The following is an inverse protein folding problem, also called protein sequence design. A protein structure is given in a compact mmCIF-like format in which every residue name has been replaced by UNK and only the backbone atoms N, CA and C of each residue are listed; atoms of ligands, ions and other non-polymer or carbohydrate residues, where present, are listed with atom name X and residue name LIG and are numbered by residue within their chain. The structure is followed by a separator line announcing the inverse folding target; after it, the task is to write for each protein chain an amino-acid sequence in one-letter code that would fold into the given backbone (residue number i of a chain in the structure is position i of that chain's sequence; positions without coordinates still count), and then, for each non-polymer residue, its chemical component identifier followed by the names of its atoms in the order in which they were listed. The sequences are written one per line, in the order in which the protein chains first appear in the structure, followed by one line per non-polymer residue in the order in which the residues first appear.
data_IF_408734037829
#
_entry.id   IF_408734037829
#
_cell.length_a   1.000
_cell.length_b   1.000
_cell.length_c   1.000
_cell.angle_alpha   90.00
_cell.angle_beta   90.00
_cell.angle_gamma   90.00
#
_symmetry.space_group_name_H-M   'P 1'
#
loop_
_entity.id
_entity.type
_entity.pdbx_description
1 polymer ?
#
# COMPACT_ATOMS: atom_id res chain seq x y z
N UNK A 1 -1.92 4.84 -14.55
CA UNK A 1 -2.87 4.21 -14.34
C UNK A 1 -3.06 3.49 -15.63
N UNK A 2 -1.53 2.38 -15.65
CA UNK A 2 -1.50 1.45 -16.79
C UNK A 2 -1.99 0.17 -16.96
N UNK A 3 -2.25 0.14 -17.78
CA UNK A 3 -3.17 -1.54 -18.46
C UNK A 3 -2.70 -2.11 -19.44
N UNK A 4 -2.84 -3.17 -19.28
CA UNK A 4 -2.34 -4.13 -20.37
C UNK A 4 -3.02 -5.87 -20.66
N UNK A 5 -3.41 -5.75 -21.42
CA UNK A 5 -4.35 -7.12 -21.98
C UNK A 5 -3.77 -7.96 -22.97
N UNK A 6 -3.35 -8.86 -22.70
CA UNK A 6 -2.57 -9.94 -23.78
C UNK A 6 -3.53 -11.35 -24.04
N UNK A 7 -3.54 -11.84 -25.12
CA UNK A 7 -4.38 -13.54 -25.48
C UNK A 7 -3.00 -14.03 -25.64
N UNK A 8 -3.72 -15.10 -25.53
CA UNK A 8 -3.17 -16.34 -25.36
C UNK A 8 -4.01 -17.74 -26.23
N UNK A 9 -3.93 -17.80 -27.79
CA UNK A 9 -4.75 -18.83 -28.31
C UNK A 9 -4.32 -20.18 -28.13
N UNK A 10 -5.05 -20.90 -28.04
CA UNK A 10 -4.62 -22.34 -28.22
C UNK A 10 -3.75 -22.87 -29.67
N UNK A 11 -4.04 -21.57 -30.87
CA UNK A 11 -4.05 -22.21 -32.35
C UNK A 11 -2.80 -21.58 -32.37
N UNK A 12 -2.56 -20.43 -31.72
CA UNK A 12 -1.19 -20.15 -31.81
C UNK A 12 0.38 -21.22 -31.45
N UNK A 13 -0.11 -22.43 -30.61
CA UNK A 13 0.94 -22.69 -29.86
C UNK A 13 0.82 -24.79 -30.02
N UNK A 14 -0.27 -25.15 -31.07
CA UNK A 14 -0.01 -25.77 -31.61
C UNK A 14 -1.03 -26.99 -30.22
N UNK A 15 -0.64 -26.75 -29.15
CA UNK A 15 -1.25 -27.25 -27.94
C UNK A 15 -2.06 -26.69 -26.91
N UNK A 16 -2.71 -26.83 -25.89
CA UNK A 16 -3.65 -26.29 -25.07
C UNK A 16 -2.55 -25.98 -23.79
N UNK A 17 -1.97 -26.90 -23.84
CA UNK A 17 -0.80 -26.72 -22.55
C UNK A 17 0.25 -25.86 -22.77
N UNK A 18 0.93 -25.74 -23.83
CA UNK A 18 1.99 -24.99 -24.48
C UNK A 18 1.20 -23.18 -24.15
N UNK A 19 0.23 -23.04 -24.80
CA UNK A 19 -0.63 -21.89 -24.68
C UNK A 19 -0.94 -21.22 -23.14
N UNK A 20 -1.23 -22.31 -22.17
CA UNK A 20 -1.21 -22.17 -20.83
C UNK A 20 -0.47 -22.18 -20.20
N UNK A 21 0.84 -22.62 -20.57
CA UNK A 21 2.26 -22.86 -20.52
C UNK A 21 3.10 -20.95 -20.30
N UNK A 22 2.97 -20.54 -21.83
CA UNK A 22 2.86 -19.29 -22.28
C UNK A 22 2.36 -17.76 -21.25
N UNK A 23 0.82 -18.18 -21.02
CA UNK A 23 0.50 -17.07 -20.74
C UNK A 23 0.86 -17.14 -18.70
N UNK A 24 1.34 -18.82 -18.22
CA UNK A 24 1.61 -18.51 -16.83
C UNK A 24 3.60 -17.73 -16.99
N UNK A 25 4.08 -18.23 -17.82
CA UNK A 25 5.16 -17.79 -17.74
C UNK A 25 5.43 -15.76 -17.94
N UNK A 26 4.27 -15.48 -18.65
CA UNK A 26 3.94 -14.14 -18.74
C UNK A 26 3.57 -13.49 -17.52
N UNK A 27 2.14 -14.40 -17.34
CA UNK A 27 1.83 -13.48 -15.22
C UNK A 27 3.01 -13.29 -14.23
N UNK A 28 4.23 -14.52 -14.25
CA UNK A 28 4.91 -14.35 -12.98
C UNK A 28 6.23 -12.94 -13.97
N UNK A 29 6.21 -13.50 -14.99
CA UNK A 29 7.12 -11.92 -15.47
C UNK A 29 6.42 -10.89 -15.16
N UNK A 30 5.53 -10.18 -15.30
CA UNK A 30 4.36 -8.93 -15.16
C UNK A 30 4.62 -9.37 -13.50
N UNK A 31 4.10 -9.92 -12.60
CA UNK A 31 3.97 -9.72 -11.06
C UNK A 31 5.43 -9.34 -10.59
N UNK A 32 6.53 -9.94 -11.57
CA UNK A 32 8.32 -9.75 -11.09
C UNK A 32 8.34 -8.23 -11.42
N UNK A 33 7.74 -7.33 -12.35
CA UNK A 33 7.22 -6.26 -13.05
C UNK A 33 6.77 -5.45 -12.12
N UNK A 34 6.04 -5.71 -10.66
CA UNK A 34 5.00 -5.27 -9.76
C UNK A 34 3.74 -5.02 -10.30
N UNK A 35 3.50 -5.64 -11.51
CA UNK A 35 2.07 -5.74 -12.06
C UNK A 35 1.04 -6.54 -11.66
N UNK A 36 -0.26 -6.30 -11.19
CA UNK A 36 -1.39 -6.83 -10.68
C UNK A 36 -2.21 -7.53 -12.24
N UNK A 37 -1.65 -8.86 -11.98
CA UNK A 37 -2.11 -9.79 -13.17
C UNK A 37 -3.64 -10.54 -12.74
N UNK A 38 -4.16 -10.61 -13.78
CA UNK A 38 -5.89 -11.17 -13.34
C UNK A 38 -5.82 -12.20 -14.46
N UNK A 39 -6.23 -13.39 -14.46
CA UNK A 39 -6.02 -14.28 -15.54
C UNK A 39 -7.71 -14.76 -15.84
N UNK A 40 -7.60 -15.10 -17.09
CA UNK A 40 -9.17 -15.47 -18.06
C UNK A 40 -8.83 -16.71 -18.68
N UNK A 41 -9.98 -17.68 -18.13
CA UNK A 41 -9.73 -18.90 -19.34
C UNK A 41 -11.53 -19.31 -19.97
N UNK A 42 -11.46 -19.21 -21.14
CA UNK A 42 -12.41 -18.48 -21.87
C UNK A 42 -12.24 -20.14 -23.06
N UNK A 43 -13.50 -19.95 -23.57
CA UNK A 43 -13.69 -21.29 -24.55
C UNK A 43 -14.39 -20.70 -25.63
N UNK A 44 -14.18 -20.74 -26.93
CA UNK A 44 -15.16 -20.33 -28.36
C UNK A 44 -15.66 -21.64 -28.99
N UNK A 45 -17.22 -21.32 -28.21
CA UNK A 45 -17.67 -22.31 -29.18
C UNK A 45 -17.79 -22.05 -30.76
N UNK A 46 -17.37 -21.42 -31.71
CA UNK A 46 -17.58 -21.30 -32.86
C UNK A 46 -16.28 -22.08 -33.36
N UNK A 47 -15.59 -21.95 -32.98
CA UNK A 47 -14.02 -22.25 -33.59
C UNK A 47 -13.50 -23.76 -32.30
N UNK A 48 -14.12 -23.70 -31.45
CA UNK A 48 -13.62 -25.04 -30.45
C UNK A 48 -12.57 -24.61 -29.54
N UNK A 49 -11.79 -23.88 -29.50
CA UNK A 49 -10.69 -23.55 -28.82
C UNK A 49 -10.32 -22.26 -27.69
N UNK A 50 -9.43 -22.43 -26.84
CA UNK A 50 -9.37 -22.17 -25.87
C UNK A 50 -8.63 -20.84 -25.92
N UNK A 51 -9.31 -20.27 -25.34
CA UNK A 51 -8.53 -18.75 -25.36
C UNK A 51 -7.95 -18.12 -23.69
N UNK A 52 -6.91 -17.81 -23.70
CA UNK A 52 -6.15 -18.13 -21.95
C UNK A 52 -5.79 -16.41 -21.81
N UNK A 53 -6.39 -15.64 -21.44
CA UNK A 53 -6.52 -14.17 -21.06
C UNK A 53 -5.12 -13.72 -19.60
N UNK A 54 -4.59 -12.43 -20.13
CA UNK A 54 -3.74 -11.97 -18.63
C UNK A 54 -4.21 -10.29 -19.00
N UNK A 55 -4.63 -10.09 -18.21
CA UNK A 55 -5.04 -8.37 -17.83
C UNK A 55 -4.26 -8.00 -16.29
N UNK A 56 -3.52 -7.78 -16.82
CA UNK A 56 -2.63 -6.43 -15.84
C UNK A 56 -2.92 -5.08 -15.65
N UNK A 57 -2.60 -4.82 -14.58
CA UNK A 57 -2.71 -3.38 -14.07
C UNK A 57 -1.87 -2.68 -13.46
N UNK A 58 -0.74 -2.16 -13.47
CA UNK A 58 0.41 -1.27 -12.67
C UNK A 58 -0.50 -0.25 -11.44
N UNK A 59 -0.38 -0.40 -10.12
CA UNK A 59 -1.05 0.04 -9.08
C UNK A 59 -0.17 1.32 -9.05
N UNK A 60 -0.73 2.50 -9.11
CA UNK A 60 -0.30 3.70 -8.39
C UNK A 60 1.23 3.40 -7.44
N UNK A 61 1.97 4.46 -7.36
CA UNK A 61 3.05 4.19 -6.63
C UNK A 61 2.72 4.76 -5.19
N UNK A 62 2.66 3.80 -3.95
CA UNK A 62 2.05 3.97 -3.03
C UNK A 62 2.81 5.65 -2.21
N UNK A 63 1.90 6.64 -2.18
CA UNK A 63 2.34 8.27 -2.21
C UNK A 63 2.86 7.29 -0.86
N UNK A 64 4.10 7.67 -0.22
CA UNK A 64 4.42 7.75 1.05
C UNK A 64 3.99 8.95 1.68
N UNK A 65 3.03 9.29 2.06
CA UNK A 65 2.69 10.07 3.03
C UNK A 65 2.27 8.91 4.52
N UNK A 66 3.76 8.54 4.66
CA UNK A 66 4.08 8.46 6.23
C UNK A 66 4.49 9.87 6.39
N UNK A 67 3.32 10.27 7.26
CA UNK A 67 2.98 11.08 8.09
C UNK A 67 4.55 11.74 8.99
N UNK A 68 4.90 12.95 8.82
CA UNK A 68 6.11 13.25 9.78
C UNK A 68 5.86 13.26 10.77
N UNK A 69 5.96 12.60 11.90
CA UNK A 69 5.33 13.26 13.48
C UNK A 69 5.93 15.29 13.49
N UNK A 70 4.70 15.13 13.21
CA UNK A 70 4.80 16.95 13.56
C UNK A 70 5.23 16.69 14.67
N UNK A 71 6.56 17.14 15.12
CA UNK A 71 7.14 17.82 16.27
C UNK A 71 6.37 19.12 16.93
N UNK A 72 5.20 18.96 17.87
CA UNK A 72 4.48 19.85 18.64
C UNK A 72 5.59 20.97 18.91
N UNK A 73 5.78 22.39 18.52
CA UNK A 73 6.14 23.20 18.76
C UNK A 73 5.31 23.44 20.23
N UNK A 74 6.55 23.65 21.31
CA UNK A 74 6.35 23.92 22.51
C UNK A 74 5.28 24.54 22.99
N UNK A 75 4.19 24.75 23.50
CA UNK A 75 3.49 26.01 24.10
C UNK A 75 4.07 26.66 24.89
N UNK A 76 4.14 27.77 24.13
CA UNK A 76 4.18 29.34 24.53
C UNK A 76 2.74 29.63 25.34
N UNK A 77 2.93 29.16 26.60
CA UNK A 77 2.07 29.70 27.56
C UNK A 77 2.37 31.46 27.91
N UNK A 78 2.16 32.32 27.60
CA UNK A 78 2.47 33.59 27.85
C UNK A 78 1.41 33.54 29.19
N UNK A 79 1.39 33.12 30.42
CA UNK A 79 0.77 33.09 31.87
C UNK A 79 1.90 34.05 32.96
N UNK A 80 1.50 35.10 33.36
CA UNK A 80 1.84 35.89 34.44
C UNK A 80 2.37 34.91 35.37
N UNK A 81 3.04 34.58 36.26
CA UNK A 81 3.40 34.01 37.66
C UNK A 81 2.76 34.66 38.55
N UNK A 82 1.66 33.60 38.97
CA UNK A 82 1.02 34.32 39.95
C UNK A 82 2.09 33.76 41.24
N UNK A 83 2.60 35.09 42.18
CA UNK A 83 2.83 34.64 43.48
C UNK A 83 2.33 33.63 44.38
N UNK A 84 2.90 32.02 44.83
CA UNK A 84 2.23 31.90 45.65
C UNK A 84 2.98 32.44 47.34
N UNK A 85 2.27 32.65 48.24
CA UNK A 85 2.65 32.75 49.26
C UNK A 85 3.12 31.50 50.43
N UNK A 86 4.42 32.16 50.50
CA UNK A 86 5.25 30.49 51.07
C UNK A 86 4.60 30.67 52.85
N UNK A 87 4.21 29.55 53.34
CA UNK A 87 3.80 29.14 54.32
C UNK A 87 4.48 29.92 55.63
N UNK A 88 4.08 29.64 56.67
CA UNK A 88 4.14 30.79 58.12
C UNK A 88 5.49 30.34 58.83
N UNK A 89 5.78 31.44 59.86
CA UNK A 89 6.58 31.68 60.31
C UNK A 89 6.94 31.03 61.61
N UNK A 90 7.84 30.28 62.28
CA UNK A 90 8.32 29.31 63.38
C UNK A 90 7.59 30.27 64.81
N UNK A 91 6.66 29.99 65.10
CA UNK A 91 6.74 29.99 67.01
C UNK A 91 7.14 29.33 67.42
N UNK A 92 8.63 29.49 68.22
CA UNK A 92 9.13 28.68 69.07
C UNK A 92 8.95 30.14 70.17
N UNK A 93 8.95 29.28 71.55
CA UNK A 93 8.55 30.37 72.72
C UNK A 93 9.69 30.35 73.28
N UNK A 94 10.55 31.47 73.79
CA UNK A 94 11.28 31.29 75.05
C UNK A 94 11.17 32.02 75.99
N UNK A 95 10.29 33.04 77.01
CA UNK A 95 10.60 33.87 77.95
C UNK A 95 10.24 33.39 79.29
N UNK A 96 11.36 33.21 79.78
CA UNK A 96 12.20 33.74 81.25
C UNK A 96 13.45 33.02 81.95
#
# INVERSE_FOLDING_TARGET
MDFLCEVFLEQDWDDAQQAQQKRDLRVAELEHQGWQCTVGLFYNVLTGSRIYLVEATLPPPLSSELTQPQSKPRSHSLRPQRATPTKPRSASYENR
#
